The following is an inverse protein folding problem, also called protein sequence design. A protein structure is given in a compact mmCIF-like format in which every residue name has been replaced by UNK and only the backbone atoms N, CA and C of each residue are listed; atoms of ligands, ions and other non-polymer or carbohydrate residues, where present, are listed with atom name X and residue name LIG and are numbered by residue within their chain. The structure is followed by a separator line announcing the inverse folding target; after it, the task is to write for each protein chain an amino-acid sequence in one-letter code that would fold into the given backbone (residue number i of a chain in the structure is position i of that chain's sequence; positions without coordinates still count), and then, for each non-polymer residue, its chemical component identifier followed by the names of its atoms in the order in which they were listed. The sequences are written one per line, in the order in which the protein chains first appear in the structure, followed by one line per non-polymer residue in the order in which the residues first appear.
data_IF_682931799196
#
_entry.id   IF_682931799196
#
_cell.length_a   1.000
_cell.length_b   1.000
_cell.length_c   1.000
_cell.angle_alpha   90.00
_cell.angle_beta   90.00
_cell.angle_gamma   90.00
#
_symmetry.space_group_name_H-M   'P 1'
#
loop_
_entity.id
_entity.type
_entity.pdbx_description
1 polymer ?
#
# COMPACT_ATOMS: atom_id res chain seq x y z
N UNK A 1 14.42 4.27 -7.63
CA UNK A 1 12.83 3.62 -7.40
C UNK A 1 12.70 3.26 -8.41
N UNK A 2 11.97 2.09 -8.90
CA UNK A 2 11.83 1.24 -9.66
C UNK A 2 10.21 2.08 -10.14
N UNK A 3 9.06 2.49 -9.28
CA UNK A 3 8.05 3.02 -9.38
C UNK A 3 8.33 3.98 -9.92
N UNK A 4 9.16 5.23 -9.58
CA UNK A 4 9.64 6.88 -10.18
C UNK A 4 9.49 6.58 -11.61
N UNK A 5 10.31 5.34 -11.26
CA UNK A 5 10.30 4.92 -13.54
C UNK A 5 9.34 4.44 -14.55
N UNK A 6 8.60 3.57 -13.81
CA UNK A 6 7.63 3.16 -14.60
C UNK A 6 6.31 3.98 -14.58
N UNK A 7 5.74 4.27 -13.20
CA UNK A 7 4.28 4.85 -12.78
C UNK A 7 4.34 6.40 -12.55
N UNK A 8 5.16 6.90 -13.08
CA UNK A 8 5.19 8.70 -12.92
C UNK A 8 3.77 9.53 -13.09
N UNK A 9 3.66 10.47 -12.30
CA UNK A 9 2.27 10.70 -11.94
C UNK A 9 0.81 9.97 -11.26
N UNK A 10 1.37 8.52 -10.94
CA UNK A 10 0.40 7.66 -10.41
C UNK A 10 -0.44 8.16 -8.82
N UNK A 11 -1.61 8.09 -9.04
CA UNK A 11 -1.91 7.74 -7.53
C UNK A 11 -1.81 6.34 -6.83
N UNK A 12 -1.44 6.00 -5.89
CA UNK A 12 -0.95 5.51 -4.94
C UNK A 12 -1.71 5.37 -3.72
N UNK A 13 -2.35 3.47 -3.71
CA UNK A 13 -3.02 3.65 -2.72
C UNK A 13 -1.72 2.49 -1.71
N UNK A 14 -1.69 3.23 -0.26
CA UNK A 14 -0.72 2.76 0.49
C UNK A 14 -1.81 1.80 1.36
N UNK A 15 -1.69 0.33 1.53
CA UNK A 15 -2.43 -0.10 2.44
C UNK A 15 -1.45 -1.03 3.56
N UNK A 16 -1.77 -0.51 4.83
CA UNK A 16 -1.28 -0.23 5.76
C UNK A 16 -0.26 0.23 5.98
N UNK A 17 -0.69 1.18 7.31
CA UNK A 17 0.25 2.61 7.31
C UNK A 17 2.27 2.62 7.39
N UNK A 18 2.99 2.78 6.99
CA UNK A 18 4.08 2.68 7.06
C UNK A 18 4.94 4.36 6.48
N UNK A 19 5.47 4.62 8.00
CA UNK A 19 6.38 5.81 7.84
C UNK A 19 7.11 5.83 7.04
N UNK A 20 7.93 5.21 6.70
CA UNK A 20 9.18 5.36 5.60
C UNK A 20 8.87 5.28 4.15
N UNK A 21 7.68 4.49 4.31
CA UNK A 21 7.42 4.18 2.88
C UNK A 21 6.79 5.85 2.16
N UNK A 22 5.58 5.99 3.53
CA UNK A 22 5.20 7.28 2.83
C UNK A 22 5.97 8.46 2.57
N UNK A 23 6.75 8.90 3.63
CA UNK A 23 7.92 10.26 3.36
C UNK A 23 8.70 9.66 1.75
N UNK A 24 9.11 8.74 1.62
CA UNK A 24 9.65 8.01 0.60
C UNK A 24 9.05 8.78 -0.57
N UNK A 25 7.74 8.31 -0.78
CA UNK A 25 6.81 8.27 -1.76
C UNK A 25 6.09 10.26 -2.10
N UNK A 26 5.68 10.20 -0.81
CA UNK A 26 4.55 11.41 -1.24
C UNK A 26 5.25 12.62 -1.43
N UNK A 27 6.78 12.64 -1.72
CA UNK A 27 7.24 13.38 -2.49
C UNK A 27 7.05 13.69 -4.05
N UNK A 28 6.67 12.66 -4.64
CA UNK A 28 6.78 12.34 -6.06
C UNK A 28 5.02 11.71 -6.76
N UNK A 29 4.20 11.40 -5.79
CA UNK A 29 3.42 10.75 -5.56
C UNK A 29 1.82 11.25 -4.94
N UNK A 30 0.69 11.29 -5.91
CA UNK A 30 -0.31 11.23 -4.84
C UNK A 30 -0.52 10.16 -3.80
N UNK A 31 -0.74 10.13 -2.60
CA UNK A 31 -0.90 9.12 -1.87
C UNK A 31 -2.23 9.16 -0.92
N UNK A 32 -2.82 7.86 -0.74
CA UNK A 32 -4.09 8.13 0.05
C UNK A 32 -3.40 6.52 1.03
N UNK A 33 -3.42 6.57 2.22
CA UNK A 33 -3.21 5.82 3.12
C UNK A 33 -4.08 5.24 4.28
N UNK A 34 -4.73 3.93 4.14
CA UNK A 34 -5.63 2.81 4.76
C UNK A 34 -4.66 2.31 5.58
N UNK A 35 -5.29 2.49 6.70
CA UNK A 35 -5.06 1.75 8.07
C UNK A 35 -6.01 0.91 8.34
N UNK A 36 -6.10 0.06 9.32
CA UNK A 36 -6.98 -1.11 10.56
C UNK A 36 -6.68 -0.40 11.93
N UNK A 37 -5.41 0.07 12.28
CA UNK A 37 -5.41 0.99 13.52
C UNK A 37 -5.90 1.71 13.49
N UNK A 38 -6.82 1.85 14.65
CA UNK A 38 -7.73 3.07 15.31
C UNK A 38 -7.19 3.78 15.68
N UNK A 39 -5.69 3.61 16.21
CA UNK A 39 -4.68 4.54 16.82
C UNK A 39 -4.31 5.84 15.64
N UNK A 40 -4.10 5.16 14.36
CA UNK A 40 -3.84 6.12 13.38
C UNK A 40 -4.61 6.44 12.78
N UNK A 41 -6.03 6.34 12.51
CA UNK A 41 -7.01 6.62 11.67
C UNK A 41 -7.76 7.77 11.94
N UNK A 42 -7.70 8.77 11.00
CA UNK A 42 -8.05 10.38 11.27
C UNK A 42 -7.28 11.01 11.47
N UNK A 43 -6.26 10.55 11.42
CA UNK A 43 -5.01 11.57 11.95
C UNK A 43 -4.37 12.01 10.62
N UNK A 44 -3.55 13.14 10.41
CA UNK A 44 -2.50 13.48 9.68
C UNK A 44 -1.16 13.06 9.93
N UNK A 45 -0.07 11.95 8.96
CA UNK A 45 1.06 12.09 8.71
C UNK A 45 1.45 12.45 7.87
N UNK A 46 2.56 12.93 7.99
CA UNK A 46 3.50 13.41 7.10
C UNK A 46 2.60 14.29 5.36
N UNK A 47 1.53 14.85 5.71
CA UNK A 47 0.80 15.61 5.46
C UNK A 47 -0.47 15.10 4.54
N UNK A 48 -0.61 13.40 5.16
CA UNK A 48 -1.68 13.36 4.01
C UNK A 48 -2.64 11.98 5.69
N UNK A 49 -3.65 12.13 5.17
CA UNK A 49 -4.96 11.91 6.25
C UNK A 49 -4.58 9.98 6.24
N UNK A 50 -4.94 9.48 7.36
CA UNK A 50 -4.45 7.70 7.29
C UNK A 50 -6.37 7.54 7.60
N UNK A 51 -7.01 7.08 6.45
CA UNK A 51 -8.16 6.11 6.04
C UNK A 51 -8.51 5.60 6.98
N UNK A 52 -9.45 5.08 7.25
CA UNK A 52 -10.26 3.89 7.65
C UNK A 52 -10.01 2.63 6.57
N UNK A 53 -9.36 1.82 6.94
CA UNK A 53 -9.39 0.65 5.66
C UNK A 53 -10.63 -0.36 5.92
N UNK A 54 -11.28 -0.35 6.52
CA UNK A 54 -13.12 -0.89 6.29
C UNK A 54 -13.91 -0.32 5.42
N UNK A 55 -13.77 1.41 5.81
CA UNK A 55 -14.93 2.51 5.49
C UNK A 55 -14.26 2.99 4.14
N UNK A 56 -13.25 3.13 3.49
CA UNK A 56 -12.44 3.67 2.55
C UNK A 56 -12.19 2.87 1.40
N UNK A 57 -11.83 1.74 1.70
CA UNK A 57 -11.18 0.26 1.08
C UNK A 57 -11.28 0.80 -0.63
N UNK A 58 -12.95 0.45 -0.75
CA UNK A 58 -13.28 0.83 -1.80
C UNK A 58 -12.91 2.16 -2.89
N UNK A 59 -13.24 3.21 -1.87
CA UNK A 59 -13.22 4.44 -2.56
C UNK A 59 -11.66 4.85 -2.96
N UNK A 60 -10.92 4.57 -1.78
CA UNK A 60 -9.30 4.45 -2.40
C UNK A 60 -8.61 3.69 -3.38
N UNK A 61 -9.51 2.36 -3.40
CA UNK A 61 -8.68 1.38 -4.60
C UNK A 61 -9.26 1.85 -5.58
N UNK A 62 -10.50 2.66 -5.81
CA UNK A 62 -11.04 2.99 -7.48
C UNK A 62 -10.46 4.56 -7.94
N UNK A 63 -10.10 5.40 -6.52
CA UNK A 63 -9.39 6.22 -7.32
C UNK A 63 -7.79 6.24 -7.23
N UNK A 64 -7.27 4.83 -6.95
CA UNK A 64 -5.75 5.01 -6.82
C UNK A 64 -5.40 4.23 -8.23
N UNK A 65 -4.00 4.53 -8.82
CA UNK A 65 -3.74 3.68 -10.39
C UNK A 65 -2.70 2.52 -10.33
N UNK A 66 -2.57 2.63 -8.77
CA UNK A 66 -1.81 1.35 -8.15
C UNK A 66 -1.65 1.34 -6.64
N UNK A 67 -1.89 -0.01 -6.17
CA UNK A 67 -1.60 -0.02 -4.72
C UNK A 67 -0.17 -1.03 -4.55
N UNK A 68 0.13 -0.17 -3.10
CA UNK A 68 1.27 -0.71 -2.50
C UNK A 68 0.41 -1.66 -1.21
N UNK A 69 0.41 -2.75 -0.94
CA UNK A 69 0.06 -3.46 0.05
C UNK A 69 1.02 -4.19 0.98
N UNK A 70 0.51 -3.83 2.41
CA UNK A 70 1.41 -4.44 3.39
C UNK A 70 1.85 -6.07 3.08
N UNK A 71 2.28 -6.75 3.71
CA UNK A 71 2.30 -8.19 3.59
C UNK A 71 1.57 -9.07 4.89
N UNK A 72 1.15 -8.37 5.89
CA UNK A 72 0.62 -8.22 6.85
C UNK A 72 -0.59 -8.81 6.55
N UNK A 73 -1.83 -8.53 5.54
CA UNK A 73 -2.54 -8.58 4.66
C UNK A 73 -2.99 -10.43 5.01
N UNK A 74 -1.39 -11.34 4.59
CA UNK A 74 -1.81 -12.63 4.56
C UNK A 74 -2.12 -12.89 6.31
N UNK A 75 -1.84 -12.47 6.77
CA UNK A 75 -2.18 -12.98 8.40
C UNK A 75 -3.39 -12.89 8.72
N UNK A 76 -3.63 -11.59 8.26
CA UNK A 76 -5.09 -11.53 8.62
C UNK A 76 -6.03 -11.93 7.60
N UNK A 77 -5.74 -12.33 6.82
CA UNK A 77 -6.76 -13.14 5.47
C UNK A 77 -7.17 -11.56 4.44
N UNK A 78 -7.02 -10.71 4.88
CA UNK A 78 -7.43 -9.82 3.79
C UNK A 78 -6.91 -9.39 2.42
N UNK A 79 -5.42 -9.96 2.43
CA UNK A 79 -4.66 -10.62 1.16
C UNK A 79 -6.31 -10.66 0.19
N UNK A 80 -6.72 -11.17 -0.11
CA UNK A 80 -7.78 -11.85 -1.11
C UNK A 80 -8.66 -10.42 -1.98
N UNK A 81 -8.56 -8.98 -0.89
CA UNK A 81 -9.12 -8.47 -1.39
C UNK A 81 -8.32 -7.51 -2.26
N UNK A 82 -6.85 -7.84 -2.54
CA UNK A 82 -6.10 -6.94 -3.09
C UNK A 82 -5.52 -7.99 -4.64
N UNK A 83 -6.05 -9.67 -4.34
CA UNK A 83 -4.90 -10.31 -5.31
C UNK A 83 -5.62 -10.15 -6.75
N UNK A 84 -6.55 -9.82 -7.40
CA UNK A 84 -7.68 -10.32 -8.16
C UNK A 84 -7.85 -8.08 -8.64
N UNK A 85 -7.07 -7.54 -8.27
CA UNK A 85 -7.57 -6.45 -8.17
C UNK A 85 -6.92 -5.93 -9.63
N UNK A 86 -7.78 -5.36 -10.79
CA UNK A 86 -7.41 -5.07 -12.50
C UNK A 86 -6.60 -4.24 -12.61
N UNK A 87 -5.49 -3.57 -11.41
CA UNK A 87 -4.27 -2.89 -11.45
C UNK A 87 -3.32 -3.02 -10.61
N UNK A 88 -2.16 -2.69 -11.36
CA UNK A 88 -1.03 -3.00 -10.21
C UNK A 88 -0.77 -2.98 -9.08
N UNK A 89 -0.96 -4.44 -8.85
CA UNK A 89 -0.73 -4.60 -6.72
C UNK A 89 1.30 -4.91 -6.75
N UNK A 90 1.42 -4.38 -5.87
CA UNK A 90 2.83 -4.36 -5.38
C UNK A 90 2.83 -4.47 -3.69
N UNK A 91 3.06 -5.95 -3.37
CA UNK A 91 3.09 -6.62 -1.79
C UNK A 91 4.39 -6.05 -1.02
N UNK A 92 4.75 -5.18 0.19
CA UNK A 92 5.89 -5.12 0.63
C UNK A 92 6.15 -5.68 1.90
N UNK A 93 6.99 -5.63 2.51
CA UNK A 93 7.58 -6.30 4.24
C UNK A 93 7.66 -7.67 4.12
N UNK A 94 8.49 -8.33 4.71
CA UNK A 94 8.70 -9.86 4.72
C UNK A 94 7.99 -10.76 4.78
N UNK A 95 6.61 -10.42 6.20
CA UNK A 95 6.07 -11.43 5.82
C UNK A 95 5.17 -12.15 4.95
N UNK A 96 4.82 -11.02 3.47
CA UNK A 96 4.54 -11.91 2.58
C UNK A 96 6.21 -12.64 1.81
N UNK A 97 7.32 -12.52 1.62
CA UNK A 97 8.40 -12.86 0.94
C UNK A 97 7.93 -14.31 0.17
N UNK A 98 7.47 -15.19 1.38
CA UNK A 98 7.19 -16.80 0.93
C UNK A 98 5.79 -17.00 0.07
N UNK A 99 4.92 -16.40 0.61
CA UNK A 99 3.80 -16.28 -0.03
C UNK A 99 3.54 -15.67 -1.50
N UNK A 100 4.04 -14.22 -1.63
CA UNK A 100 4.44 -13.91 -2.80
C UNK A 100 5.38 -14.63 -3.68
N UNK A 101 6.26 -15.75 -3.72
CA UNK A 101 7.28 -16.41 -4.35
C UNK A 101 6.60 -17.75 -4.75
N UNK A 102 5.20 -18.23 -3.75
CA UNK A 102 4.51 -19.42 -4.26
C UNK A 102 3.24 -18.97 -4.50
N UNK A 103 2.89 -18.05 -5.12
CA UNK A 103 1.73 -17.34 -5.86
C UNK A 103 1.84 -15.79 -7.03
N UNK A 104 3.30 -16.27 -7.15
CA UNK A 104 3.69 -15.29 -8.32
C UNK A 104 3.00 -13.59 -7.94
N UNK A 105 3.32 -13.17 -6.43
CA UNK A 105 2.85 -12.12 -6.36
C UNK A 105 3.94 -11.40 -6.52
N UNK A 106 3.60 -9.55 -7.41
CA UNK A 106 4.60 -8.90 -7.04
C UNK A 106 4.87 -8.46 -6.02
N UNK A 107 6.12 -8.64 -6.01
CA UNK A 107 6.73 -7.93 -4.29
C UNK A 107 7.76 -6.58 -4.34
N UNK A 108 7.50 -5.76 -3.72
CA UNK A 108 8.60 -5.03 -3.57
C UNK A 108 8.92 -4.42 -1.97
N UNK A 109 10.79 -4.62 -2.32
CA UNK A 109 11.35 -4.38 -0.83
C UNK A 109 11.74 -3.10 -0.65
N UNK A 110 11.62 -2.33 0.17
CA UNK A 110 11.79 -1.27 0.49
C UNK A 110 13.46 -1.32 0.97
N UNK A 111 14.58 -1.08 1.17
CA UNK A 111 15.83 -1.21 1.98
C UNK A 111 15.35 0.17 2.86
N UNK A 112 15.82 0.11 4.15
CA UNK A 112 16.08 0.90 4.95
C UNK A 112 17.40 1.65 4.62
N UNK A 113 17.07 2.70 4.28
CA UNK A 113 18.51 3.68 4.39
C UNK A 113 18.95 4.03 5.67
#
# INVERSE_FOLDING_TARGET
NYLKKEYKDAKIALVGFQPSILDSLRKDFKIRVLDLNQDNIGKEKYGVMIEDGKKAQKDVLDWADLALVTGSTIANGSIVDFMDLEKPVFFYGTTIAGAAYLKGLKRLCFCAE
#
